data_IF_889536037558
#
_entry.id   IF_889536037558
#
_cell.length_a   1.000
_cell.length_b   1.000
_cell.length_c   1.000
_cell.angle_alpha   90.00
_cell.angle_beta   90.00
_cell.angle_gamma   90.00
#
_symmetry.space_group_name_H-M   'P 1'
#
loop_
_entity.id
_entity.type
_entity.pdbx_description
1 polymer ?
#
# COMPACT_ATOMS: atom_id res chain seq x y z
N UNK A 1 -18.70 12.67 20.30
CA UNK A 1 -17.85 12.56 18.97
C UNK A 1 -17.55 10.90 18.50
N UNK A 2 -18.05 10.56 17.72
CA UNK A 2 -17.83 9.08 16.90
C UNK A 2 -16.63 9.23 16.05
N UNK A 3 -15.95 8.20 16.09
CA UNK A 3 -14.96 7.88 14.63
C UNK A 3 -15.94 7.20 13.64
N UNK A 4 -15.54 7.45 12.12
CA UNK A 4 -16.28 6.75 11.47
C UNK A 4 -15.21 6.30 9.90
N UNK A 5 -14.53 5.01 9.66
CA UNK A 5 -13.97 5.00 8.80
C UNK A 5 -14.72 4.22 7.26
N UNK A 6 -14.39 5.11 6.22
CA UNK A 6 -14.85 4.33 5.11
C UNK A 6 -14.24 3.52 4.34
N UNK A 7 -15.17 2.18 4.13
CA UNK A 7 -14.12 1.13 3.65
C UNK A 7 -14.89 0.44 2.43
N UNK A 8 -14.35 0.12 1.59
CA UNK A 8 -14.78 -0.75 0.43
C UNK A 8 -14.83 -2.10 0.08
N UNK A 9 -15.85 -2.22 -0.42
CA UNK A 9 -16.39 -3.97 -0.58
C UNK A 9 -16.59 -4.24 -2.43
N UNK A 10 -16.95 -4.80 -2.78
CA UNK A 10 -16.89 -5.39 -4.48
C UNK A 10 -16.56 -5.37 -5.20
N UNK A 11 -15.10 -5.26 -5.23
CA UNK A 11 -13.93 -5.61 -5.92
C UNK A 11 -13.71 -7.03 -5.74
N UNK A 12 -12.50 -8.14 -7.03
CA UNK A 12 -12.66 -9.02 -6.73
C UNK A 12 -11.20 -9.15 -5.52
N UNK A 13 -11.40 -10.33 -5.23
CA UNK A 13 -11.02 -10.66 -3.85
C UNK A 13 -9.45 -11.56 -3.83
N UNK A 14 -8.55 -10.95 -5.29
CA UNK A 14 -7.54 -10.25 -5.04
C UNK A 14 -7.04 -9.26 -5.27
N UNK A 15 -8.08 -8.08 -5.35
CA UNK A 15 -7.76 -6.58 -4.92
C UNK A 15 -7.51 -5.97 -3.91
N UNK A 16 -5.85 -5.51 -4.34
CA UNK A 16 -4.82 -5.31 -3.39
C UNK A 16 -5.11 -3.76 -2.65
N UNK A 17 -6.38 -3.03 -3.16
CA UNK A 17 -6.87 -1.86 -2.56
C UNK A 17 -7.93 -2.33 -2.14
N UNK A 18 -9.11 -3.14 -2.39
CA UNK A 18 -9.83 -3.49 -1.28
C UNK A 18 -8.96 -4.32 -0.06
N UNK A 19 -8.07 -5.13 0.04
CA UNK A 19 -7.19 -6.02 1.01
C UNK A 19 -6.80 -4.67 1.56
N UNK A 20 -6.27 -3.53 1.00
CA UNK A 20 -5.48 -2.27 1.98
C UNK A 20 -6.67 -2.04 2.86
N UNK A 21 -7.68 -1.58 2.56
CA UNK A 21 -8.80 -0.46 3.06
C UNK A 21 -9.25 -1.67 3.90
N UNK A 22 -9.64 -2.79 3.87
CA UNK A 22 -10.55 -3.95 4.55
C UNK A 22 -9.49 -4.03 5.74
N UNK A 23 -8.39 -4.14 5.66
CA UNK A 23 -7.10 -4.61 6.59
C UNK A 23 -6.86 -3.07 7.99
N UNK A 24 -7.20 -2.01 7.13
CA UNK A 24 -6.98 -0.86 7.93
C UNK A 24 -8.22 -0.99 9.23
N UNK A 25 -9.43 -1.24 8.30
CA UNK A 25 -11.00 -1.31 9.13
C UNK A 25 -10.70 -2.42 10.45
N UNK A 26 -10.04 -3.66 9.85
CA UNK A 26 -9.78 -4.50 10.74
C UNK A 26 -8.79 -3.76 11.83
N UNK A 27 -8.10 -3.06 11.73
CA UNK A 27 -7.33 -2.62 12.95
C UNK A 27 -8.02 -1.51 13.87
N UNK A 28 -8.16 -1.11 13.46
CA UNK A 28 -8.71 0.16 13.70
C UNK A 28 -10.32 0.16 14.63
N UNK A 29 -11.02 -0.68 13.93
CA UNK A 29 -12.29 -1.61 14.96
C UNK A 29 -12.03 -1.87 16.27
N UNK A 30 -10.62 -2.37 16.87
CA UNK A 30 -10.31 -2.42 17.93
C UNK A 30 -10.40 -1.02 18.85
N UNK A 31 -10.68 0.00 18.26
CA UNK A 31 -10.46 1.43 18.93
C UNK A 31 -12.13 1.66 18.83
N UNK A 32 -13.01 0.58 18.51
CA UNK A 32 -14.53 1.33 18.46
C UNK A 32 -15.24 2.45 17.41
N UNK A 33 -14.22 2.51 16.39
CA UNK A 33 -14.72 2.95 15.02
C UNK A 33 -15.63 2.25 14.24
N UNK A 34 -16.82 3.26 13.97
CA UNK A 34 -17.84 2.75 13.04
C UNK A 34 -17.45 2.86 11.34
N UNK A 35 -17.86 1.89 10.87
CA UNK A 35 -17.67 1.59 9.20
C UNK A 35 -18.78 2.05 8.34
N UNK A 36 -18.32 2.84 7.55
CA UNK A 36 -19.27 3.44 6.46
C UNK A 36 -18.75 2.76 5.05
N UNK A 37 -19.90 1.45 5.03
CA UNK A 37 -19.40 0.77 3.69
C UNK A 37 -19.69 1.16 2.65
N UNK A 38 -18.83 1.63 1.64
CA UNK A 38 -18.47 1.58 0.57
C UNK A 38 -18.70 0.01 -1.23
N UNK A 39 -19.83 0.00 -1.35
CA UNK A 39 -19.46 -0.66 -2.85
C UNK A 39 -19.20 -0.29 -3.90
N UNK A 40 -18.06 -0.63 -4.50
CA UNK A 40 -17.38 -0.69 -5.66
C UNK A 40 -18.76 -1.11 -7.02
N UNK A 41 -19.03 -0.22 -7.94
CA UNK A 41 -19.92 -0.22 -8.74
C UNK A 41 -19.65 0.54 -10.00
N UNK A 42 -20.31 0.80 -11.48
CA UNK A 42 -20.17 1.43 -12.27
C UNK A 42 -21.46 2.74 -11.79
N UNK A 43 -21.18 3.74 -11.32
CA UNK A 43 -21.85 4.94 -10.96
C UNK A 43 -22.42 5.49 -12.12
N UNK A 44 -21.42 5.29 -13.45
CA UNK A 44 -21.80 6.78 -14.37
C UNK A 44 -22.86 6.77 -14.84
N UNK A 45 -23.79 6.00 -14.97
CA UNK A 45 -24.95 6.47 -15.39
C UNK A 45 -26.30 6.39 -14.06
N UNK A 46 -26.02 6.40 -12.72
CA UNK A 46 -26.84 6.40 -11.72
C UNK A 46 -27.22 8.00 -11.44
N UNK A 47 -28.52 8.25 -11.16
CA UNK A 47 -29.60 9.54 -11.38
C UNK A 47 -28.76 10.14 -9.87
N UNK A 48 -29.01 11.71 -10.21
CA UNK A 48 -28.71 12.36 -8.71
C UNK A 48 -29.16 11.87 -7.43
N UNK A 49 -30.44 11.62 -7.61
CA UNK A 49 -31.23 11.44 -6.31
C UNK A 49 -31.22 10.15 -5.95
N UNK A 50 -30.64 8.88 -6.74
CA UNK A 50 -30.49 7.97 -6.22
C UNK A 50 -29.08 7.67 -5.56
N UNK A 51 -28.26 8.49 -6.59
CA UNK A 51 -27.21 8.27 -6.32
C UNK A 51 -26.75 9.26 -4.24
N UNK A 52 -27.55 10.23 -4.18
CA UNK A 52 -27.57 11.13 -3.38
C UNK A 52 -28.78 10.21 -2.15
N UNK A 53 -29.63 9.74 -1.90
CA UNK A 53 -30.17 8.58 -1.46
C UNK A 53 -29.90 7.15 -1.34
N UNK A 54 -28.55 6.56 -1.40
CA UNK A 54 -27.67 6.08 -1.25
C UNK A 54 -26.40 6.29 -0.74
N UNK A 55 -25.62 7.52 -0.71
CA UNK A 55 -24.97 7.86 -0.05
C UNK A 55 -25.56 8.67 1.47
N UNK A 56 -26.84 8.85 1.60
CA UNK A 56 -27.62 9.15 2.95
C UNK A 56 -27.55 7.49 3.40
N UNK A 57 -28.01 6.39 2.74
CA UNK A 57 -27.47 5.13 3.85
C UNK A 57 -26.29 5.04 4.29
N UNK A 58 -25.19 5.20 3.41
CA UNK A 58 -23.65 5.29 3.76
C UNK A 58 -23.82 6.13 5.07
N UNK A 59 -23.86 6.87 5.13
CA UNK A 59 -23.59 8.13 6.37
C UNK A 59 -24.73 8.06 7.45
N UNK A 60 -26.10 7.44 7.06
CA UNK A 60 -26.67 7.66 8.04
C UNK A 60 -26.52 7.70 9.44
N UNK A 61 -25.37 6.72 10.11
CA UNK A 61 -24.94 6.81 11.47
C UNK A 61 -24.19 7.73 11.61
N UNK A 62 -23.91 9.20 10.90
CA UNK A 62 -22.84 10.06 11.42
C UNK A 62 -23.55 10.92 11.66
N UNK A 63 -23.01 12.03 12.99
CA UNK A 63 -23.83 13.13 13.70
C UNK A 63 -22.53 13.93 14.00
N UNK A 64 -23.82 15.30 13.79
CA UNK A 64 -22.60 17.04 14.34
C UNK A 64 -21.54 16.39 15.26
N UNK A 65 -20.36 17.39 14.67
CA UNK A 65 -18.85 16.83 14.69
C UNK A 65 -18.19 15.69 14.81
N UNK A 66 -18.58 14.47 15.12
CA UNK A 66 -18.00 12.95 14.69
C UNK A 66 -16.79 13.62 13.67
N UNK A 67 -15.76 12.19 13.90
CA UNK A 67 -14.85 12.29 13.11
C UNK A 67 -14.61 11.40 11.80
N UNK A 68 -14.47 11.68 10.72
CA UNK A 68 -15.04 10.71 9.66
C UNK A 68 -13.38 10.88 8.69
N UNK A 69 -12.64 9.60 9.37
CA UNK A 69 -11.58 9.00 7.94
C UNK A 69 -11.89 8.72 6.97
N UNK A 70 -11.75 9.14 5.62
CA UNK A 70 -11.97 8.98 4.13
C UNK A 70 -10.98 8.49 3.63
N UNK A 71 -10.65 6.74 3.56
CA UNK A 71 -9.86 5.80 2.82
C UNK A 71 -10.25 6.34 1.62
N UNK A 72 -9.53 6.97 1.03
CA UNK A 72 -9.27 7.41 -0.79
C UNK A 72 -8.07 6.48 -1.46
N UNK A 73 -8.67 6.20 -2.59
CA UNK A 73 -9.97 6.65 -3.69
C UNK A 73 -11.31 5.32 -3.07
N UNK A 74 -12.24 5.53 -3.27
CA UNK A 74 -13.27 4.48 -3.59
C UNK A 74 -13.52 3.16 -4.22
N UNK A 75 -12.99 4.03 -5.89
CA UNK A 75 -12.75 3.63 -6.92
C UNK A 75 -13.61 3.97 -7.79
N UNK A 76 -14.95 4.69 -7.32
CA UNK A 76 -16.15 5.19 -8.17
C UNK A 76 -16.50 6.42 -8.71
N UNK A 77 -15.18 6.51 -9.10
CA UNK A 77 -14.59 7.86 -9.52
C UNK A 77 -14.69 9.19 -8.51
N UNK A 78 -13.57 10.27 -8.82
CA UNK A 78 -13.36 11.32 -7.60
C UNK A 78 -14.53 12.10 -7.95
N UNK A 79 -15.44 12.41 -9.14
CA UNK A 79 -16.52 12.86 -8.47
C UNK A 79 -17.56 12.21 -7.62
N UNK A 80 -17.51 10.87 -7.64
CA UNK A 80 -18.34 9.92 -6.38
C UNK A 80 -17.81 10.55 -5.36
N UNK A 81 -16.27 10.42 -5.00
CA UNK A 81 -15.87 10.73 -4.01
C UNK A 81 -16.17 12.12 -3.17
N UNK A 82 -15.85 12.81 -4.17
CA UNK A 82 -15.83 14.09 -3.75
C UNK A 82 -17.84 14.29 -3.42
N UNK A 83 -18.48 13.82 -4.08
CA UNK A 83 -19.79 13.76 -3.28
C UNK A 83 -20.41 13.22 -2.03
N UNK A 84 -19.60 12.05 -2.06
CA UNK A 84 -19.79 11.80 -0.70
C UNK A 84 -18.74 12.37 0.72
N UNK A 85 -17.77 13.09 0.49
CA UNK A 85 -17.02 14.50 0.88
C UNK A 85 -18.04 15.21 1.11
N UNK A 86 -18.42 16.47 0.15
CA UNK A 86 -19.19 17.14 0.57
C UNK A 86 -20.63 16.89 1.47
N UNK A 87 -21.06 15.38 0.69
CA UNK A 87 -22.18 15.01 2.27
C UNK A 87 -22.03 14.71 3.43
N UNK A 88 -21.01 14.54 3.58
CA UNK A 88 -20.25 14.36 5.15
C UNK A 88 -20.11 15.61 5.72
N UNK A 89 -19.51 16.69 5.00
CA UNK A 89 -19.23 18.15 5.49
C UNK A 89 -20.83 18.57 5.82
N UNK A 90 -21.44 17.96 5.51
CA UNK A 90 -23.19 19.03 6.05
C UNK A 90 -23.18 18.70 7.39
N UNK A 91 -22.68 17.35 7.79
CA UNK A 91 -23.16 16.91 9.48
C UNK A 91 -22.16 17.83 10.12
N UNK A 92 -21.00 18.79 9.33
CA UNK A 92 -19.83 19.48 10.23
C UNK A 92 -18.72 18.44 10.77
N UNK A 93 -18.57 17.71 10.46
CA UNK A 93 -17.73 16.46 11.08
C UNK A 93 -16.52 17.29 10.39
N UNK A 94 -15.42 16.89 11.46
CA UNK A 94 -13.97 17.06 11.10
C UNK A 94 -13.36 15.57 10.19
N UNK A 95 -12.44 15.98 9.46
CA UNK A 95 -12.44 15.16 8.48
C UNK A 95 -10.63 14.39 8.25
N UNK A 96 -10.47 13.43 8.10
CA UNK A 96 -8.88 13.05 7.79
C UNK A 96 -9.10 12.26 6.51
N UNK A 97 -8.13 12.79 5.60
CA UNK A 97 -7.98 11.86 3.96
C UNK A 97 -7.45 10.98 4.26
N UNK A 98 -7.54 9.62 4.05
CA UNK A 98 -6.22 8.59 4.25
C UNK A 98 -6.06 8.43 3.09
N UNK A 99 -4.89 8.73 2.28
CA UNK A 99 -4.77 8.80 0.75
C UNK A 99 -4.02 7.06 1.16
N UNK A 100 -4.45 6.50 -0.05
CA UNK A 100 -4.14 4.84 -0.48
C UNK A 100 -3.59 5.11 -1.40
N UNK A 101 -4.18 6.06 -2.79
CA UNK A 101 -3.60 5.76 -3.80
C UNK A 101 -4.08 7.17 -4.60
N UNK A 102 -2.94 7.94 -5.68
CA UNK A 102 -3.68 8.94 -6.48
C UNK A 102 -3.90 9.02 -8.30
N UNK A 103 -4.81 8.69 -8.02
CA UNK A 103 -5.06 8.25 -9.66
C UNK A 103 -4.08 8.81 -10.97
N UNK A 104 -4.64 10.38 -10.92
CA UNK A 104 -3.97 11.02 -11.52
C UNK A 104 -2.22 10.78 -11.92
N UNK A 105 -1.40 10.46 -10.96
CA UNK A 105 -0.09 10.49 -10.78
C UNK A 105 -0.31 8.78 -11.12
N UNK A 106 -0.77 8.09 -10.88
CA UNK A 106 -0.16 6.61 -11.28
C UNK A 106 -0.25 6.36 -12.63
N UNK A 107 -1.93 7.25 -13.50
CA UNK A 107 -1.20 7.08 -15.13
C UNK A 107 -1.39 8.53 -15.37
N UNK A 108 -0.81 8.79 -16.32
CA UNK A 108 -0.74 10.07 -16.89
C UNK A 108 -1.78 10.66 -17.83
N UNK A 109 -2.59 9.32 -18.52
CA UNK A 109 -3.77 9.38 -19.02
C UNK A 109 -4.70 10.09 -18.23
N UNK A 110 -4.74 10.24 -16.62
CA UNK A 110 -5.75 10.80 -15.77
C UNK A 110 -5.31 12.19 -15.00
N UNK A 111 -3.69 12.65 -15.44
CA UNK A 111 -3.44 13.82 -15.22
C UNK A 111 -4.32 14.63 -14.93
N UNK A 112 -5.27 14.73 -15.83
CA UNK A 112 -6.73 15.75 -16.35
C UNK A 112 -7.45 15.81 -14.83
N UNK A 113 -7.30 14.89 -13.93
CA UNK A 113 -8.27 14.80 -12.75
C UNK A 113 -7.52 14.99 -11.30
N UNK A 114 -6.27 15.80 -12.03
CA UNK A 114 -5.61 16.22 -10.36
C UNK A 114 -6.04 17.45 -10.10
N UNK A 115 -6.31 18.25 -10.70
CA UNK A 115 -7.35 19.47 -9.95
C UNK A 115 -8.65 19.19 -9.34
N UNK A 116 -9.23 17.84 -9.37
CA UNK A 116 -10.44 17.27 -8.89
C UNK A 116 -9.94 16.63 -7.47
N UNK A 117 -8.71 15.81 -7.50
CA UNK A 117 -8.45 15.72 -6.30
C UNK A 117 -8.12 16.20 -5.38
N UNK A 118 -7.55 17.21 -5.58
CA UNK A 118 -6.52 18.90 -4.92
C UNK A 118 -7.88 19.26 -4.00
N UNK A 119 -9.01 19.33 -4.87
CA UNK A 119 -10.05 20.24 -4.63
C UNK A 119 -10.88 19.26 -3.75
N UNK A 120 -10.74 18.36 -3.66
CA UNK A 120 -11.26 17.13 -2.48
C UNK A 120 -10.78 17.30 -1.40
N UNK A 121 -9.39 16.83 -1.88
CA UNK A 121 -7.99 16.95 -0.44
C UNK A 121 -8.62 18.41 0.63
N UNK A 122 -8.27 19.24 0.03
CA UNK A 122 -8.54 20.68 0.37
C UNK A 122 -9.53 21.27 1.06
N UNK A 123 -10.43 20.17 1.14
CA UNK A 123 -12.05 19.63 1.76
C UNK A 123 -11.73 19.72 3.54
N UNK A 124 -11.04 18.60 3.38
CA UNK A 124 -10.25 17.81 4.78
C UNK A 124 -9.60 19.21 5.99
N UNK A 125 -9.57 18.51 7.02
CA UNK A 125 -8.63 18.97 8.19
C UNK A 125 -7.45 18.38 8.46
N UNK A 126 -7.08 17.24 7.81
CA UNK A 126 -5.80 16.26 7.90
C UNK A 126 -5.81 15.68 6.78
N UNK A 127 -4.81 15.18 5.77
CA UNK A 127 -4.34 14.35 5.15
C UNK A 127 -3.06 13.17 5.68
N UNK A 128 -3.66 12.28 5.40
CA UNK A 128 -2.52 11.10 5.70
C UNK A 128 -2.08 10.66 4.09
N UNK A 129 -0.90 10.61 4.30
CA UNK A 129 0.05 10.25 3.03
C UNK A 129 0.98 9.12 2.60
N UNK A 130 1.15 8.51 1.79
CA UNK A 130 2.04 7.50 2.02
C UNK A 130 3.50 8.12 2.30
N UNK A 131 4.27 9.04 1.70
CA UNK A 131 5.06 9.29 2.39
C UNK A 131 5.48 11.01 2.34
N UNK A 132 6.61 11.63 2.46
CA UNK A 132 6.85 12.87 3.00
C UNK A 132 6.86 13.50 1.14
N UNK A 133 7.31 12.40 0.31
CA UNK A 133 7.68 13.02 -1.24
C UNK A 133 6.68 13.02 -1.85
N UNK A 134 5.17 11.82 -1.34
CA UNK A 134 3.98 12.34 -1.78
C UNK A 134 3.17 13.96 -1.53
N UNK A 135 3.72 14.06 0.19
CA UNK A 135 2.92 15.33 0.58
C UNK A 135 3.51 16.53 0.14
N UNK A 136 5.07 16.47 -0.56
CA UNK A 136 5.50 17.50 -1.15
C UNK A 136 5.03 17.95 -2.40
N UNK A 137 4.57 16.13 -3.39
CA UNK A 137 4.11 16.47 -4.77
C UNK A 137 2.75 17.46 -4.54
N UNK A 138 1.68 16.64 -3.72
CA UNK A 138 0.31 17.25 -3.62
C UNK A 138 0.47 18.57 -3.49
N UNK A 139 1.62 19.18 -2.50
CA UNK A 139 1.16 20.63 -2.10
C UNK A 139 1.62 21.55 -3.45
N UNK A 140 2.88 20.80 -3.99
CA UNK A 140 3.09 21.22 -5.76
C UNK A 140 2.00 21.21 -6.52
N UNK A 141 1.25 20.61 -6.34
CA UNK A 141 -0.40 20.24 -7.26
C UNK A 141 -1.31 20.93 -6.46
N UNK A 142 -1.35 22.18 -5.89
CA UNK A 142 -2.20 22.98 -4.95
C UNK A 142 -2.66 22.78 -3.38
N UNK A 143 -2.35 21.01 -3.04
CA UNK A 143 -2.86 20.98 -1.72
C UNK A 143 -2.80 22.01 -0.51
N UNK A 144 -3.49 22.62 0.48
CA UNK A 144 -3.04 23.46 1.12
C UNK A 144 -3.51 23.29 1.83
N UNK A 145 -3.54 21.88 2.78
CA UNK A 145 -3.80 21.46 4.26
C UNK A 145 -2.61 21.12 5.15
N UNK A 146 -2.30 21.97 5.82
CA UNK A 146 -1.18 21.95 6.87
C UNK A 146 -0.86 20.69 7.77
N UNK A 147 -1.99 20.05 8.25
CA UNK A 147 -1.75 18.79 9.37
C UNK A 147 -1.70 17.51 8.32
N UNK A 148 -0.67 16.95 8.46
CA UNK A 148 -0.93 16.30 7.81
C UNK A 148 0.27 14.98 8.47
N UNK A 149 -0.14 13.68 8.28
CA UNK A 149 0.46 12.18 8.61
C UNK A 149 1.27 11.35 7.56
N UNK A 150 2.12 10.84 8.08
CA UNK A 150 2.78 10.15 6.59
C UNK A 150 2.81 8.54 7.26
N UNK A 151 2.61 7.66 6.90
CA UNK A 151 2.16 6.56 6.72
C UNK A 151 3.19 5.70 7.04
N UNK A 152 4.11 5.31 6.18
CA UNK A 152 5.56 4.43 6.10
C UNK A 152 5.41 3.51 5.60
N UNK A 153 4.77 2.61 6.16
CA UNK A 153 4.53 1.00 5.83
C UNK A 153 3.31 0.42 5.91
N UNK A 154 2.80 -0.19 5.09
CA UNK A 154 1.08 -0.99 5.39
C UNK A 154 1.43 -2.03 6.21
N UNK A 155 0.23 -2.05 7.33
CA UNK A 155 -0.43 -3.26 7.86
C UNK A 155 -0.85 -4.55 7.39
N UNK A 156 -0.62 -5.88 7.48
CA UNK A 156 -0.91 -6.90 7.17
C UNK A 156 -1.44 -7.59 8.39
N UNK A 157 -2.46 -7.23 8.67
CA UNK A 157 -2.90 -8.58 10.08
C UNK A 157 -3.48 -9.70 9.95
N UNK A 158 -2.71 -11.19 10.77
CA UNK A 158 -2.24 -12.00 10.85
C UNK A 158 -2.43 -12.77 12.07
N UNK A 159 -3.18 -13.67 12.24
CA UNK A 159 -3.10 -14.64 13.49
C UNK A 159 -2.13 -16.09 13.31
N UNK A 160 -1.01 -15.95 12.09
CA UNK A 160 -0.34 -17.24 11.73
C UNK A 160 1.04 -16.92 12.65
N UNK A 161 1.46 -17.96 13.08
CA UNK A 161 2.81 -18.77 13.55
C UNK A 161 3.27 -19.03 11.59
N UNK A 162 4.17 -18.37 12.24
CA UNK A 162 5.28 -18.31 10.74
C UNK A 162 6.70 -18.75 11.24
N UNK A 163 7.37 -19.32 10.33
CA UNK A 163 8.97 -20.25 10.30
C UNK A 163 9.77 -19.00 10.67
N UNK A 164 11.22 -19.20 11.26
CA UNK A 164 12.49 -18.40 10.69
C UNK A 164 12.99 -19.05 9.65
N UNK A 165 12.73 -17.45 8.62
CA UNK A 165 13.13 -17.82 7.17
C UNK A 165 14.46 -18.27 7.70
N UNK A 166 15.16 -19.01 6.70
CA UNK A 166 16.18 -20.31 6.03
C UNK A 166 17.22 -19.25 5.36
N UNK A 167 18.57 -18.97 5.23
CA UNK A 167 19.27 -18.20 3.93
C UNK A 167 19.50 -19.27 3.16
N UNK A 168 19.14 -18.43 1.87
CA UNK A 168 18.73 -19.15 0.55
C UNK A 168 19.31 -17.89 -0.37
N UNK A 169 20.36 -18.01 -1.35
CA UNK A 169 21.06 -17.33 -2.10
C UNK A 169 19.54 -17.07 -3.36
N UNK A 170 18.68 -16.46 -3.42
CA UNK A 170 17.17 -16.72 -4.47
C UNK A 170 16.15 -15.29 -3.79
N UNK A 171 16.87 -14.73 -4.62
CA UNK A 171 15.52 -13.39 -4.72
C UNK A 171 13.57 -14.04 -5.38
N UNK A 172 13.07 -12.92 -4.57
CA UNK A 172 11.31 -13.49 -4.59
C UNK A 172 10.51 -12.47 -5.20
N UNK A 173 9.95 -12.46 -6.16
CA UNK A 173 8.95 -11.26 -6.88
C UNK A 173 7.75 -12.17 -6.38
N UNK A 174 6.65 -11.07 -5.85
CA UNK A 174 5.33 -11.69 -6.02
C UNK A 174 4.63 -10.36 -6.92
N UNK A 175 4.15 -10.57 -7.97
CA UNK A 175 3.58 -9.33 -8.97
C UNK A 175 3.52 -9.94 -10.15
N UNK A 176 2.18 -9.32 -10.85
CA UNK A 176 2.15 -9.86 -12.57
C UNK A 176 3.15 -9.65 -13.02
N UNK A 177 3.64 -10.79 -14.18
CA UNK A 177 4.40 -10.43 -14.90
C UNK A 177 4.22 -9.50 -15.79
N UNK A 178 3.25 -9.35 -16.22
CA UNK A 178 2.45 -8.39 -17.50
C UNK A 178 2.58 -7.10 -17.27
N UNK A 179 3.04 -6.64 -15.84
CA UNK A 179 3.47 -5.20 -15.17
C UNK A 179 5.25 -5.04 -15.34
N UNK A 180 5.94 -6.24 -15.68
CA UNK A 180 6.79 -6.23 -15.16
C UNK A 180 7.51 -7.43 -15.86
N UNK A 181 7.43 -6.74 -17.48
CA UNK A 181 8.64 -7.71 -18.36
C UNK A 181 9.82 -7.96 -17.99
N UNK A 182 10.68 -7.19 -17.67
CA UNK A 182 11.93 -6.86 -17.21
C UNK A 182 11.82 -8.41 -15.98
N UNK A 183 11.55 -8.19 -15.31
CA UNK A 183 11.54 -9.31 -14.04
C UNK A 183 11.22 -10.62 -14.66
N UNK A 184 10.52 -11.04 -15.38
CA UNK A 184 10.35 -12.42 -16.46
C UNK A 184 11.72 -12.77 -17.59
N UNK A 185 12.02 -11.51 -18.05
CA UNK A 185 13.73 -11.66 -18.55
C UNK A 185 14.69 -11.64 -17.64
N UNK A 186 14.71 -12.29 -16.74
CA UNK A 186 15.94 -12.07 -16.00
C UNK A 186 16.97 -12.63 -16.58
N UNK A 187 18.22 -12.06 -16.67
CA UNK A 187 19.20 -12.02 -17.02
C UNK A 187 20.76 -12.48 -15.89
N UNK A 188 20.03 -12.57 -14.71
CA UNK A 188 21.56 -12.65 -13.23
C UNK A 188 21.25 -13.95 -13.03
N UNK A 189 22.70 -14.28 -12.58
CA UNK A 189 22.82 -15.54 -11.83
C UNK A 189 22.09 -15.81 -10.37
N UNK A 190 21.57 -14.90 -9.99
CA UNK A 190 20.95 -14.94 -8.83
C UNK A 190 19.46 -15.49 -8.98
N UNK A 191 18.79 -17.06 -8.62
CA UNK A 191 17.56 -17.48 -9.15
C UNK A 191 16.81 -16.46 -8.43
N UNK A 192 15.25 -16.28 -9.29
CA UNK A 192 14.36 -15.52 -8.88
C UNK A 192 13.12 -16.70 -8.91
N UNK A 193 12.55 -16.32 -8.19
CA UNK A 193 11.22 -17.06 -7.96
C UNK A 193 10.28 -15.68 -7.68
N UNK A 194 9.00 -16.24 -8.73
CA UNK A 194 7.96 -15.54 -9.13
C UNK A 194 6.88 -16.02 -8.91
N UNK A 195 5.92 -15.52 -8.08
CA UNK A 195 4.13 -15.62 -7.49
C UNK A 195 3.48 -15.04 -8.10
N UNK A 196 2.89 -15.32 -8.74
CA UNK A 196 2.24 -15.23 -9.94
C UNK A 196 1.39 -16.04 -10.93
N UNK A 197 0.09 -15.18 -11.35
CA UNK A 197 -0.65 -16.40 -12.19
C UNK A 197 -0.01 -16.29 -13.24
N UNK A 198 -0.07 -17.75 -14.16
CA UNK A 198 0.96 -17.74 -15.35
C UNK A 198 -0.23 -17.41 -16.40
N UNK A 199 0.56 -15.56 -17.00
CA UNK A 199 0.03 -15.29 -18.32
C UNK A 199 -0.13 -16.44 -19.55
N UNK A 200 -0.83 -16.14 -20.29
CA UNK A 200 -0.23 -16.81 -21.81
C UNK A 200 0.36 -15.77 -22.33
N UNK A 201 1.42 -16.56 -23.31
CA UNK A 201 2.38 -15.91 -24.20
C UNK A 201 3.52 -14.79 -23.60
N UNK A 202 3.76 -15.37 -22.07
CA UNK A 202 5.26 -14.78 -21.48
C UNK A 202 5.93 -16.14 -21.32
N UNK A 203 7.18 -15.88 -21.47
CA UNK A 203 8.32 -16.89 -21.19
C UNK A 203 8.80 -16.74 -20.02
N UNK A 204 8.72 -17.87 -19.46
CA UNK A 204 9.12 -18.23 -17.83
C UNK A 204 10.98 -18.73 -17.92
N UNK A 205 11.05 -19.45 -19.11
CA UNK A 205 12.64 -20.34 -18.78
C UNK A 205 13.73 -19.72 -18.03
N UNK A 206 13.51 -18.36 -17.44
CA UNK A 206 14.74 -17.82 -17.46
C UNK A 206 14.32 -17.21 -15.22
N UNK A 207 13.00 -17.55 -15.02
CA UNK A 207 12.33 -17.33 -13.48
C UNK A 207 12.12 -18.57 -13.36
N UNK A 208 12.10 -19.28 -11.90
CA UNK A 208 10.64 -19.65 -11.29
C UNK A 208 9.67 -19.58 -11.48
N UNK A 209 8.84 -19.92 -12.11
CA UNK A 209 7.12 -19.43 -11.65
C UNK A 209 6.49 -20.42 -10.87
N UNK A 210 6.34 -19.96 -9.73
CA UNK A 210 5.88 -20.82 -8.49
C UNK A 210 4.33 -21.11 -8.16
N UNK A 211 3.42 -20.00 -8.97
CA UNK A 211 2.25 -20.29 -9.29
C UNK A 211 1.88 -18.84 -8.02
N UNK A 212 0.36 -18.34 -8.25
CA UNK A 212 -0.35 -17.54 -7.26
C UNK A 212 -0.23 -18.32 -6.31
N UNK A 213 -0.62 -17.72 -4.91
CA UNK A 213 -1.07 -17.90 -3.90
C UNK A 213 -1.76 -16.85 -2.63
N UNK A 214 -2.57 -17.68 -2.41
CA UNK A 214 -3.69 -16.67 -0.98
C UNK A 214 -2.50 -15.52 -0.39
N UNK A 215 -2.75 -14.50 0.49
CA UNK A 215 -1.89 -13.84 1.05
C UNK A 215 -1.22 -14.75 2.89
N UNK A 216 -1.99 -16.16 3.05
CA UNK A 216 -1.91 -16.88 4.33
C UNK A 216 -1.05 -17.84 3.80
N UNK A 217 -0.89 -18.60 2.65
CA UNK A 217 -0.29 -19.14 1.70
C UNK A 217 1.29 -18.83 1.55
N UNK A 218 1.25 -17.48 1.14
CA UNK A 218 2.41 -16.86 0.51
C UNK A 218 3.16 -16.51 2.10
N UNK A 219 2.30 -15.81 3.04
CA UNK A 219 2.98 -15.50 4.11
C UNK A 219 4.15 -17.35 4.75
N UNK A 220 3.33 -18.07 4.42
CA UNK A 220 3.74 -18.91 5.32
C UNK A 220 4.87 -19.84 4.00
N UNK A 221 4.94 -19.76 3.06
CA UNK A 221 5.84 -20.26 1.80
C UNK A 221 6.86 -19.37 2.49
N UNK A 222 6.99 -17.68 2.29
CA UNK A 222 8.15 -16.93 2.06
C UNK A 222 8.79 -17.12 3.66
N UNK A 223 8.22 -17.54 4.77
CA UNK A 223 8.60 -17.50 5.93
C UNK A 223 9.18 -19.10 6.17
N UNK A 224 9.09 -19.85 5.70
CA UNK A 224 9.07 -21.20 5.19
C UNK A 224 10.40 -21.58 4.53
N UNK A 225 10.57 -20.73 3.65
CA UNK A 225 11.75 -20.97 2.30
C UNK A 225 12.56 -20.08 2.26
N UNK A 226 12.69 -18.91 2.81
CA UNK A 226 13.50 -17.91 3.12
C UNK A 226 14.24 -17.13 2.15
N UNK A 227 15.33 -16.74 2.30
CA UNK A 227 15.43 -16.32 0.59
C UNK A 227 15.07 -14.28 0.74
N UNK A 228 15.27 -13.68 -0.33
CA UNK A 228 15.17 -11.96 -0.29
C UNK A 228 13.83 -11.74 -0.98
N UNK A 229 13.11 -10.85 -0.28
CA UNK A 229 12.06 -10.35 -1.10
C UNK A 229 12.28 -9.41 -2.08
N UNK A 230 12.25 -9.35 -3.38
CA UNK A 230 12.45 -8.35 -4.57
C UNK A 230 11.43 -7.04 -4.44
N UNK A 231 11.93 -5.96 -4.06
CA UNK A 231 10.71 -4.87 -4.61
C UNK A 231 11.15 -4.15 -5.81
N UNK A 232 10.80 -3.72 -6.75
CA UNK A 232 10.86 -3.17 -7.96
C UNK A 232 9.92 -2.68 -8.73
N UNK A 233 10.15 -1.76 -9.28
CA UNK A 233 9.40 -0.97 -10.06
C UNK A 233 8.90 -1.37 -11.37
N UNK A 234 8.10 -0.73 -12.26
CA UNK A 234 7.86 -1.09 -13.76
C UNK A 234 8.91 -0.82 -14.81
N UNK A 235 9.99 -0.29 -14.34
CA UNK A 235 10.78 -0.08 -15.47
C UNK A 235 12.12 -1.09 -14.72
N UNK A 236 12.98 -1.74 -16.11
CA UNK A 236 14.37 -2.18 -15.29
C UNK A 236 15.32 -1.56 -14.50
N UNK A 237 15.53 0.40 -15.49
CA UNK A 237 16.01 1.28 -15.03
C UNK A 237 15.71 2.17 -14.18
N UNK A 238 15.89 2.50 -13.12
CA UNK A 238 15.52 3.46 -11.87
C UNK A 238 15.09 4.65 -12.53
N UNK A 239 15.79 5.30 -13.34
CA UNK A 239 16.11 6.63 -13.63
C UNK A 239 14.61 6.44 -14.88
N UNK A 240 14.06 5.78 -15.21
CA UNK A 240 12.89 5.26 -16.06
C UNK A 240 11.43 4.90 -15.05
N UNK A 241 11.42 4.68 -13.98
CA UNK A 241 10.37 4.94 -13.10
C UNK A 241 10.12 5.90 -12.78
N UNK A 242 8.63 5.34 -13.15
CA UNK A 242 7.90 7.05 -13.02
C UNK A 242 7.81 7.00 -11.47
N UNK A 243 7.54 8.19 -11.45
CA UNK A 243 7.54 9.20 -9.97
C UNK A 243 6.92 8.84 -8.74
N UNK A 244 5.39 8.07 -9.31
CA UNK A 244 4.23 7.20 -8.26
C UNK A 244 4.78 6.52 -7.72
N UNK A 245 5.58 5.69 -8.20
CA UNK A 245 6.25 4.18 -7.41
C UNK A 245 7.43 4.79 -6.30
N UNK A 246 8.09 6.23 -6.57
CA UNK A 246 8.88 6.60 -5.62
C UNK A 246 8.28 7.45 -4.41
N UNK A 247 6.80 7.61 -4.68
CA UNK A 247 6.16 8.10 -3.80
C UNK A 247 5.19 7.59 -2.94
N UNK A 248 4.82 6.33 -3.41
CA UNK A 248 3.57 5.70 -3.05
C UNK A 248 4.86 4.81 -1.70
N UNK A 249 3.49 3.67 -0.95
CA UNK A 249 4.30 2.67 -0.39
C UNK A 249 3.40 1.37 -0.67
N UNK A 250 4.65 0.27 -1.15
CA UNK A 250 4.76 -0.98 -1.61
C UNK A 250 4.25 -1.99 -0.62
N UNK A 251 2.57 -2.70 -0.62
CA UNK A 251 2.40 -3.98 -0.18
C UNK A 251 3.02 -4.88 -0.51
N UNK A 252 3.80 -5.14 -1.45
CA UNK A 252 4.34 -6.55 -1.54
C UNK A 252 5.61 -6.32 -0.46
N UNK A 253 6.67 -4.97 -0.19
CA UNK A 253 7.63 -4.83 0.69
C UNK A 253 6.81 -5.49 2.00
N UNK A 254 5.65 -4.89 1.96
CA UNK A 254 5.03 -5.17 3.40
C UNK A 254 4.95 -6.69 4.13
N UNK A 255 4.47 -7.19 2.67
CA UNK A 255 4.43 -9.35 2.41
C UNK A 255 5.55 -9.69 3.25
N UNK A 256 6.54 -8.88 2.15
CA UNK A 256 7.94 -9.48 2.85
C UNK A 256 8.40 -9.23 4.29
N UNK A 257 8.37 -8.10 4.49
CA UNK A 257 8.78 -8.00 5.64
C UNK A 257 7.74 -8.71 7.00
N UNK A 258 6.43 -8.76 6.66
CA UNK A 258 5.23 -9.53 7.44
C UNK A 258 5.87 -10.94 7.57
N UNK A 259 6.24 -11.55 6.45
CA UNK A 259 6.97 -13.34 6.56
C UNK A 259 8.40 -12.77 6.71
N UNK A 260 8.56 -12.17 7.06
CA UNK A 260 10.00 -11.97 8.36
C UNK A 260 11.48 -12.17 7.45
N UNK A 261 10.97 -12.05 6.59
CA UNK A 261 12.32 -12.02 5.10
C UNK A 261 12.50 -11.06 4.87
N UNK A 262 14.19 -10.81 4.69
CA UNK A 262 14.84 -9.77 3.95
C UNK A 262 14.28 -8.85 3.00
N UNK A 263 14.98 -8.19 2.48
CA UNK A 263 14.51 -7.67 1.15
C UNK A 263 15.42 -6.49 0.49
N UNK A 264 15.10 -6.49 -0.91
CA UNK A 264 16.10 -5.96 -1.97
C UNK A 264 15.29 -4.87 -2.40
N UNK A 265 15.60 -3.74 -2.53
CA UNK A 265 14.63 -2.56 -3.28
C UNK A 265 15.96 -1.66 -3.83
N UNK A 266 14.90 -0.54 -4.72
CA UNK A 266 15.76 0.55 -4.90
C UNK A 266 15.99 1.74 -4.66
N UNK A 267 16.85 2.12 -4.48
CA UNK A 267 17.10 3.53 -3.99
C UNK A 267 16.27 4.55 -3.88
N UNK A 268 15.70 4.58 -4.91
CA UNK A 268 14.19 5.95 -4.87
C UNK A 268 13.12 5.18 -4.28
N UNK A 269 12.51 4.33 -3.59
CA UNK A 269 11.70 4.12 -2.68
C UNK A 269 11.44 5.28 -1.69
N UNK A 270 10.04 5.18 -1.34
CA UNK A 270 9.80 6.27 -0.28
C UNK A 270 10.37 6.11 0.97
N UNK A 271 10.09 4.56 1.06
CA UNK A 271 10.46 3.72 2.86
C UNK A 271 11.73 3.62 2.73
N UNK A 272 12.93 3.83 1.58
CA UNK A 272 14.44 3.21 1.80
C UNK A 272 15.12 3.80 2.82
N UNK A 273 14.93 4.68 3.57
CA UNK A 273 15.62 5.05 4.70
C UNK A 273 15.26 4.54 6.13
N UNK A 274 13.75 3.87 5.92
CA UNK A 274 13.29 3.01 6.93
C UNK A 274 13.85 1.22 6.65
N UNK A 275 14.39 1.50 5.70
CA UNK A 275 14.90 0.11 5.37
C UNK A 275 16.49 0.29 5.83
N UNK A 276 17.00 0.96 5.34
CA UNK A 276 18.23 1.16 5.35
C UNK A 276 18.76 0.90 7.43
N UNK A 277 18.31 2.33 7.73
CA UNK A 277 17.72 2.44 9.22
C UNK A 277 17.74 1.23 10.36
N UNK A 278 16.77 0.69 9.74
CA UNK A 278 16.19 -0.83 10.36
C UNK A 278 17.15 -1.74 9.91
N UNK A 279 17.91 -2.04 9.40
CA UNK A 279 18.89 -3.11 8.69
C UNK A 279 17.71 -4.11 7.83
N UNK A 280 16.98 -4.07 7.17
CA UNK A 280 16.09 -5.33 6.85
C UNK A 280 16.45 -5.76 5.57
N UNK A 281 17.43 -5.09 5.29
CA UNK A 281 17.51 -5.62 3.65
C UNK A 281 18.58 -4.49 3.03
N UNK A 282 19.18 -4.59 1.63
CA UNK A 282 19.42 -3.93 0.63
C UNK A 282 19.14 -2.85 0.20
N UNK A 283 19.41 -2.08 -0.34
CA UNK A 283 19.73 -1.01 -1.03
C UNK A 283 20.49 -0.51 -2.10
N UNK A 284 19.58 -1.20 -3.23
CA UNK A 284 20.94 -0.93 -4.53
C UNK A 284 19.87 0.20 -5.91
N UNK A 285 21.42 0.20 -6.91
CA UNK A 285 20.97 0.83 -7.86
C UNK A 285 20.58 -0.14 -8.97
N UNK A 286 20.52 -0.97 -8.83
CA UNK A 286 20.25 -1.76 -10.15
C UNK A 286 20.27 -3.16 -10.02
N UNK A 287 19.03 -3.58 -10.79
CA UNK A 287 18.84 -5.50 -10.39
C UNK A 287 20.45 -6.40 -11.16
N UNK A 288 21.33 -6.14 -11.15
CA UNK A 288 22.72 -6.36 -11.39
C UNK A 288 23.28 -6.27 -9.75
N UNK A 289 23.24 -5.26 -9.54
CA UNK A 289 23.79 -4.82 -7.85
C UNK A 289 22.96 -5.76 -7.21
N UNK A 290 21.91 -5.87 -7.03
CA UNK A 290 20.68 -6.65 -6.04
C UNK A 290 20.72 -8.30 -6.31
N UNK A 291 21.53 -8.72 -8.00
CA UNK A 291 22.28 -10.22 -7.61
C UNK A 291 23.33 -10.37 -7.23
N UNK A 292 24.17 -8.97 -7.40
CA UNK A 292 25.68 -9.00 -6.51
C UNK A 292 25.30 -9.30 -4.87
N UNK A 293 24.90 -8.65 -4.76
CA UNK A 293 24.59 -8.15 -2.90
C UNK A 293 24.04 -9.63 -2.50
N UNK A 294 23.08 -10.30 -3.35
CA UNK A 294 22.69 -11.91 -2.57
C UNK A 294 23.35 -12.08 -3.08
N UNK A 295 24.22 -12.70 -4.06
CA UNK A 295 25.32 -13.52 -3.92
C UNK A 295 26.53 -13.61 -2.48
N UNK A 296 26.94 -12.25 -2.13
CA UNK A 296 28.34 -11.86 -1.79
C UNK A 296 27.06 -11.80 -0.53
N UNK A 297 26.07 -11.87 0.16
CA UNK A 297 26.02 -11.81 1.58
C UNK A 297 26.32 -13.31 2.32
N UNK A 298 26.69 -13.24 3.43
CA UNK A 298 26.71 -14.36 4.34
C UNK A 298 25.54 -14.57 4.74
N UNK A 299 25.68 -15.90 5.93
CA UNK A 299 24.50 -16.30 6.38
C UNK A 299 24.84 -15.59 7.82
N UNK A 300 25.46 -15.19 7.91
CA UNK A 300 25.39 -13.98 9.34
C UNK A 300 24.89 -12.75 9.36
N UNK A 301 25.35 -12.26 7.59
CA UNK A 301 24.53 -10.53 8.07
C UNK A 301 23.12 -11.15 7.11
N UNK A 302 23.03 -12.50 6.86
CA UNK A 302 21.12 -12.88 6.52
C UNK A 302 20.42 -12.94 8.11
N UNK A 303 21.48 -14.02 8.96
CA UNK A 303 20.21 -13.81 9.84
C UNK A 303 20.37 -12.85 11.00
N UNK A 304 21.07 -11.68 11.26
CA UNK A 304 21.30 -10.44 11.21
C UNK A 304 19.86 -9.77 11.17
N UNK A 305 19.59 -9.18 9.41
CA UNK A 305 18.84 -9.22 8.79
C UNK A 305 17.02 -9.87 9.32
N UNK A 306 16.96 -10.83 9.36
CA UNK A 306 16.25 -11.81 9.94
C UNK A 306 15.67 -11.45 11.25
N UNK A 307 16.69 -11.35 12.10
CA UNK A 307 16.60 -11.05 13.39
C UNK A 307 15.89 -9.56 13.27
N UNK A 308 16.45 -8.98 12.79
CA UNK A 308 15.71 -7.17 12.75
C UNK A 308 14.62 -7.43 12.09
N UNK A 309 14.22 -7.75 11.05
CA UNK A 309 12.79 -8.18 10.59
C UNK A 309 12.00 -8.46 10.90
N UNK A 310 11.96 -9.54 12.60
CA UNK A 310 11.29 -10.15 13.44
C UNK A 310 10.54 -9.20 14.33
N UNK A 311 11.53 -8.06 14.06
CA UNK A 311 10.55 -6.81 15.52
C UNK A 311 9.36 -6.21 14.06
N UNK A 312 10.20 -5.52 12.92
CA UNK A 312 8.98 -4.89 11.92
C UNK A 312 7.73 -6.05 11.42
N UNK A 313 8.25 -7.38 11.31
CA UNK A 313 6.98 -8.12 11.21
C UNK A 313 6.35 -7.82 12.40
N UNK A 314 6.60 -7.92 13.32
CA UNK A 314 5.36 -8.20 14.87
C UNK A 314 4.77 -6.26 14.60
N UNK A 315 5.37 -5.39 14.54
CA UNK A 315 4.71 -4.33 13.91
C UNK A 315 3.52 -4.31 13.14
N UNK A 316 3.70 -4.85 11.85
CA UNK A 316 2.87 -4.93 10.48
C UNK A 316 1.66 -6.00 11.40
N UNK A 317 1.91 -6.99 11.44
CA UNK A 317 1.05 -7.82 12.11
C UNK A 317 -0.02 -7.57 13.12
N UNK A 318 0.63 -6.88 13.57
CA UNK A 318 -0.40 -6.01 15.00
C UNK A 318 -1.11 -4.42 14.64
N UNK A 319 -0.87 -4.31 13.25
CA UNK A 319 -1.17 -3.58 12.78
C UNK A 319 -0.68 -1.71 13.24
N UNK A 320 0.84 -1.35 13.79
CA UNK A 320 0.76 -0.77 14.83
C UNK A 320 1.42 0.50 13.74
N UNK A 321 1.33 0.72 12.41
CA UNK A 321 1.68 1.83 11.45
C UNK A 321 0.07 2.37 11.41
N UNK A 322 -0.96 1.26 10.86
CA UNK A 322 -2.26 2.20 11.40
C UNK A 322 -2.63 2.97 12.17
N UNK A 323 -2.09 1.78 13.46
CA UNK A 323 -2.48 2.45 15.11
C UNK A 323 -1.83 3.83 15.05
N UNK A 324 -0.83 3.96 14.81
CA UNK A 324 0.24 5.17 14.91
C UNK A 324 -0.54 6.28 14.19
N UNK A 325 -0.69 5.89 12.78
CA UNK A 325 -1.62 7.47 12.18
C UNK A 325 -3.02 7.37 12.72
N UNK A 326 -3.38 6.70 12.49
CA UNK A 326 -4.75 6.81 13.24
C UNK A 326 -4.67 7.89 14.51
N UNK A 327 -4.18 7.28 15.52
CA UNK A 327 -3.36 8.63 16.93
C UNK A 327 -3.19 10.10 16.25
N UNK A 328 -2.16 9.81 16.03
CA UNK A 328 -1.45 10.70 15.32
C UNK A 328 -2.37 11.96 14.34
N UNK A 329 -3.29 11.30 13.58
CA UNK A 329 -4.17 12.04 13.06
C UNK A 329 -5.12 12.61 13.98
N UNK A 330 -5.66 11.50 14.73
CA UNK A 330 -6.68 12.33 16.24
C UNK A 330 -6.31 13.49 16.61
N UNK A 331 -4.75 13.43 16.99
CA UNK A 331 -4.20 14.79 17.73
C UNK A 331 -4.12 15.83 16.87
N UNK A 332 -4.22 15.68 15.39
CA UNK A 332 -3.82 16.88 14.92
C UNK A 332 -5.13 17.11 14.63
N UNK A 333 -6.25 16.76 15.04
CA UNK A 333 -7.79 17.31 14.76
C UNK A 333 -8.40 17.90 16.20
N UNK A 334 -7.84 17.74 17.13
CA UNK A 334 -7.93 18.03 18.90
C UNK A 334 -7.85 20.20 18.61
#
# INVERSE_FOLDING_TARGET
MKVHFTNLFGQASTSVALMAQNNVMKIVRDFGVNELGIYFYDASHEPWEELNSRMDGIVAGVSYGDVVFFQSPSWNSVEWDNHLVEKLKLSHVKMVMFIHDVQPLMFESNYYLMKAHIDMYNKCDVVVVPSEQMYQKLVSEGLTVKNYVVQTLWDLPHGLELYTPKFEKKLIFSGDPSRFPHIVDWKHSTPLHVYATRAEGVDYSKVHLEGWRTQQELLLELSKGGGFGLVWGNSENPAEERDYYKENVSYKLTTYLAAGIPVVVPDYLSNVDYIREKGLGFVVSSLEEASRVVQECTEEEYDQMVTRAKYTAYLIKNGYFTKKLFIDSMMLLD
#
